data_IF_032785107340
#
_entry.id   IF_032785107340
#
_cell.length_a   1.000
_cell.length_b   1.000
_cell.length_c   1.000
_cell.angle_alpha   90.00
_cell.angle_beta   90.00
_cell.angle_gamma   90.00
#
_symmetry.space_group_name_H-M   'P 1'
#
loop_
_entity.id
_entity.type
_entity.pdbx_description
1 polymer ?
#
# COMPACT_ATOMS: atom_id res chain seq x y z
N UNK A 1 35.25 -26.85 66.28
CA UNK A 1 34.47 -27.63 65.39
C UNK A 1 33.87 -26.91 64.51
N UNK A 2 34.49 -27.17 62.82
CA UNK A 2 33.45 -27.08 61.52
C UNK A 2 32.07 -27.68 61.49
N UNK A 3 31.26 -27.41 60.76
CA UNK A 3 30.55 -27.34 59.47
C UNK A 3 28.88 -27.08 59.78
N UNK A 4 28.45 -26.06 59.30
CA UNK A 4 27.47 -26.02 58.22
C UNK A 4 26.50 -25.42 58.07
N UNK A 5 25.37 -25.19 57.85
CA UNK A 5 24.87 -25.57 56.50
C UNK A 5 23.42 -24.06 56.25
N UNK A 6 24.14 -23.81 54.65
CA UNK A 6 23.27 -22.94 54.07
C UNK A 6 22.88 -21.72 54.38
N UNK A 7 22.25 -20.94 53.47
CA UNK A 7 21.50 -20.58 52.44
C UNK A 7 21.30 -19.73 51.76
N UNK A 8 21.43 -20.12 50.31
CA UNK A 8 21.62 -18.70 49.07
C UNK A 8 21.13 -17.36 49.31
N UNK A 9 21.69 -16.28 48.77
CA UNK A 9 21.25 -15.97 47.99
C UNK A 9 22.24 -15.41 46.82
N UNK A 10 22.64 -16.02 45.65
CA UNK A 10 22.88 -15.48 44.37
C UNK A 10 22.00 -14.98 43.86
N UNK A 11 22.77 -13.90 43.38
CA UNK A 11 21.91 -12.72 43.11
C UNK A 11 23.11 -11.98 41.45
N UNK A 12 23.17 -12.83 40.44
CA UNK A 12 23.75 -12.85 39.38
C UNK A 12 23.46 -11.02 38.82
N UNK A 13 24.74 -10.50 38.58
CA UNK A 13 24.27 -8.77 37.86
C UNK A 13 23.99 -8.84 36.61
N UNK A 14 22.27 -9.51 36.17
CA UNK A 14 22.05 -9.85 34.76
C UNK A 14 22.85 -8.62 33.81
N UNK A 15 23.78 -8.75 33.28
CA UNK A 15 23.38 -8.24 31.55
C UNK A 15 22.69 -7.57 31.30
N UNK A 16 23.18 -6.29 30.94
CA UNK A 16 22.43 -5.14 30.44
C UNK A 16 23.13 -5.66 29.01
N UNK A 17 22.12 -6.48 28.30
CA UNK A 17 22.26 -6.64 26.98
C UNK A 17 21.54 -4.96 26.27
N UNK A 18 22.83 -4.41 26.13
CA UNK A 18 22.28 -3.26 25.04
C UNK A 18 21.08 -4.40 23.84
N UNK A 19 19.89 -4.19 23.69
CA UNK A 19 18.77 -4.25 22.87
C UNK A 19 19.95 -3.11 21.70
N UNK A 20 20.14 -3.43 20.22
CA UNK A 20 20.20 -3.17 19.62
C UNK A 20 19.25 -2.83 19.26
N UNK A 21 18.78 -1.56 19.37
CA UNK A 21 17.11 -1.16 18.26
C UNK A 21 17.62 -1.27 16.85
N UNK A 22 17.71 -2.32 16.23
CA UNK A 22 17.68 -2.24 14.43
C UNK A 22 16.23 -1.52 14.24
N UNK A 23 16.77 0.44 14.45
CA UNK A 23 16.28 1.13 13.64
C UNK A 23 16.34 0.90 12.44
N UNK A 24 15.83 -0.10 11.59
CA UNK A 24 15.18 -0.37 10.73
C UNK A 24 15.05 1.03 9.93
N UNK A 25 15.49 1.46 8.96
CA UNK A 25 14.78 2.94 8.45
C UNK A 25 13.74 2.07 7.54
N UNK A 26 12.58 2.81 8.36
CA UNK A 26 11.42 2.57 7.85
C UNK A 26 11.36 2.86 6.30
N UNK A 27 11.91 2.65 5.57
CA UNK A 27 11.61 3.00 4.11
C UNK A 27 10.29 3.55 3.61
N UNK A 28 9.94 4.38 3.57
CA UNK A 28 8.15 5.12 3.56
C UNK A 28 7.76 4.49 2.82
N UNK A 29 6.50 3.61 2.69
CA UNK A 29 5.80 2.95 1.90
C UNK A 29 5.79 3.34 0.36
N UNK A 30 6.84 3.42 -0.31
CA UNK A 30 7.03 4.36 -1.92
C UNK A 30 5.66 3.37 -2.14
N UNK A 31 4.23 3.99 -2.43
CA UNK A 31 2.76 3.81 -3.23
C UNK A 31 3.84 3.90 -4.59
N UNK A 32 4.40 2.96 -4.82
CA UNK A 32 4.93 3.25 -6.47
C UNK A 32 3.74 3.32 -7.34
N UNK A 33 3.56 4.39 -8.21
CA UNK A 33 2.67 4.58 -9.50
C UNK A 33 3.30 3.92 -10.40
N UNK A 34 3.25 2.89 -10.80
CA UNK A 34 2.93 2.12 -11.60
C UNK A 34 2.76 2.91 -13.31
N UNK A 35 3.28 3.26 -14.26
CA UNK A 35 2.96 3.77 -15.46
C UNK A 35 2.55 2.58 -16.71
N UNK A 36 1.39 2.42 -17.26
CA UNK A 36 0.83 1.21 -17.83
C UNK A 36 -0.04 2.04 -19.08
N UNK A 37 0.14 0.98 -20.01
CA UNK A 37 -1.12 1.56 -21.28
C UNK A 37 -2.57 1.68 -21.16
N UNK A 38 -2.83 2.28 -21.86
CA UNK A 38 -4.44 2.85 -22.06
C UNK A 38 -5.33 1.73 -21.41
N UNK A 39 -4.98 0.97 -22.50
CA UNK A 39 -5.76 -0.58 -22.70
C UNK A 39 -5.57 -1.41 -21.91
N UNK A 40 -4.35 -1.62 -20.54
CA UNK A 40 -4.05 -2.54 -19.13
C UNK A 40 -5.03 -1.77 -18.75
N UNK A 41 -4.99 -0.18 -18.33
CA UNK A 41 -5.17 0.69 -17.80
C UNK A 41 -7.36 0.34 -17.35
N UNK A 42 -7.63 0.26 -18.76
CA UNK A 42 -8.92 0.12 -18.90
C UNK A 42 -9.91 -1.47 -18.60
N UNK A 43 -8.36 -2.49 -19.31
CA UNK A 43 -9.28 -3.66 -18.69
C UNK A 43 -8.92 -3.99 -17.65
N UNK A 44 -8.13 -3.18 -16.82
CA UNK A 44 -8.15 -3.77 -15.16
C UNK A 44 -9.82 -2.90 -14.43
N UNK A 45 -9.78 -2.24 -14.84
CA UNK A 45 -11.09 -1.28 -14.90
C UNK A 45 -12.18 -1.92 -15.08
N UNK A 46 -12.18 -2.72 -15.90
CA UNK A 46 -13.70 -3.52 -16.26
C UNK A 46 -13.29 -5.19 -15.81
N UNK A 47 -12.48 -5.02 -14.75
CA UNK A 47 -12.36 -6.49 -14.01
C UNK A 47 -13.18 -6.08 -12.50
N UNK A 48 -13.15 -4.50 -12.40
CA UNK A 48 -13.37 -4.41 -11.38
C UNK A 48 -12.71 -4.24 -9.89
N UNK A 49 -11.47 -4.67 -9.61
CA UNK A 49 -10.80 -5.23 -8.45
C UNK A 49 -9.85 -3.91 -8.62
N UNK A 50 -11.07 -2.51 -8.23
CA UNK A 50 -10.23 -1.37 -7.69
C UNK A 50 -10.63 -0.65 -6.36
N UNK A 51 -10.21 -0.17 -5.87
CA UNK A 51 -10.73 0.93 -4.74
C UNK A 51 -11.32 2.54 -5.10
N UNK A 52 -10.42 2.79 -6.16
CA UNK A 52 -10.80 3.97 -6.39
C UNK A 52 -10.20 4.24 -8.18
N UNK A 53 -10.89 5.43 -9.20
CA UNK A 53 -10.31 5.79 -9.93
C UNK A 53 -10.22 7.43 -10.26
N UNK A 54 -9.48 7.85 -10.68
CA UNK A 54 -8.87 9.39 -10.77
C UNK A 54 -9.13 9.99 -12.18
N UNK A 55 -9.31 11.15 -12.16
CA UNK A 55 -9.11 11.51 -13.67
C UNK A 55 -8.66 13.15 -13.18
N UNK A 56 -7.37 13.12 -13.71
CA UNK A 56 -6.61 14.91 -13.96
C UNK A 56 -6.94 15.78 -15.44
N UNK A 57 -6.82 16.77 -15.03
CA UNK A 57 -7.13 17.69 -16.11
C UNK A 57 -5.99 17.84 -17.27
N UNK A 58 -4.54 17.44 -17.01
CA UNK A 58 -4.07 16.82 -18.02
C UNK A 58 -3.90 15.15 -18.94
N UNK A 59 -4.98 14.85 -18.55
CA UNK A 59 -5.71 13.04 -19.05
C UNK A 59 -4.82 12.23 -18.49
N UNK A 60 -4.35 12.39 -17.07
CA UNK A 60 -3.88 11.62 -15.96
C UNK A 60 -4.70 10.49 -15.53
N UNK A 61 -4.68 9.59 -15.94
CA UNK A 61 -5.69 8.18 -15.36
C UNK A 61 -4.76 7.33 -13.83
N UNK A 62 -5.64 7.86 -12.94
CA UNK A 62 -5.02 7.24 -11.41
C UNK A 62 -5.71 6.26 -11.46
N UNK A 63 -5.58 4.70 -11.18
CA UNK A 63 -6.28 3.64 -10.47
C UNK A 63 -5.90 3.05 -9.49
N UNK A 64 -6.15 3.13 -8.33
CA UNK A 64 -5.87 2.63 -6.84
C UNK A 64 -6.16 1.30 -7.05
N UNK A 65 -5.98 0.16 -6.88
CA UNK A 65 -5.82 -1.09 -7.08
C UNK A 65 -6.13 -1.18 -5.10
N UNK A 66 -6.94 -2.77 -5.43
CA UNK A 66 -7.30 -3.09 -3.63
C UNK A 66 -6.18 -3.78 -2.92
N UNK A 67 -4.96 -3.58 -3.95
CA UNK A 67 -3.70 -4.20 -2.73
C UNK A 67 -3.31 -2.85 -2.34
N UNK A 68 -3.84 -1.72 -2.96
CA UNK A 68 -3.08 0.18 -2.65
C UNK A 68 -2.47 0.19 -3.61
N UNK A 69 -1.54 -0.75 -4.62
CA UNK A 69 -0.81 -0.48 -5.74
C UNK A 69 -2.02 0.81 -6.63
N UNK A 70 -0.89 1.71 -7.32
CA UNK A 70 -1.81 2.80 -8.17
C UNK A 70 -1.39 2.78 -9.03
N UNK A 71 -1.98 2.68 -10.70
CA UNK A 71 -1.62 2.02 -11.99
C UNK A 71 -2.05 3.53 -12.32
N UNK A 72 -1.48 3.96 -13.37
CA UNK A 72 -1.18 5.16 -13.95
C UNK A 72 -1.48 5.09 -15.23
N UNK A 73 -2.56 5.76 -16.32
CA UNK A 73 -2.44 5.92 -17.85
C UNK A 73 -2.54 7.14 -18.51
N UNK A 74 -2.29 7.56 -19.42
CA UNK A 74 -3.09 8.97 -20.28
C UNK A 74 -4.26 8.22 -21.05
N UNK A 75 -5.39 8.92 -20.84
CA UNK A 75 -6.46 8.79 -21.67
C UNK A 75 -6.34 9.70 -23.05
N UNK A 76 -7.06 8.99 -24.15
CA UNK A 76 -6.50 9.15 -25.51
C UNK A 76 -7.63 10.72 -25.38
N UNK A 77 -8.75 10.57 -24.97
CA UNK A 77 -9.92 11.77 -24.76
C UNK A 77 -10.09 12.44 -23.42
N UNK A 78 -10.19 13.60 -23.49
CA UNK A 78 -11.23 13.77 -22.22
C UNK A 78 -12.08 13.11 -21.84
N UNK A 79 -12.30 12.41 -20.67
CA UNK A 79 -13.62 11.73 -20.40
C UNK A 79 -13.76 10.31 -20.80
N UNK A 80 -12.74 9.67 -21.39
CA UNK A 80 -12.65 8.30 -21.76
C UNK A 80 -13.13 7.34 -20.97
N UNK A 81 -12.47 7.86 -19.55
CA UNK A 81 -12.25 6.83 -18.62
C UNK A 81 -13.40 7.02 -18.01
N UNK A 82 -14.51 7.69 -17.65
CA UNK A 82 -15.91 8.11 -17.37
C UNK A 82 -16.38 7.34 -17.81
N UNK A 83 -16.78 7.04 -19.33
CA UNK A 83 -17.38 6.38 -19.85
C UNK A 83 -17.21 4.70 -20.00
N UNK A 84 -15.82 4.28 -19.18
CA UNK A 84 -15.42 3.18 -19.10
C UNK A 84 -15.98 2.90 -17.55
N UNK A 85 -16.13 3.59 -16.81
CA UNK A 85 -16.70 3.32 -15.62
C UNK A 85 -18.11 3.14 -15.50
N UNK A 86 -18.50 4.26 -16.34
CA UNK A 86 -20.03 4.39 -16.36
C UNK A 86 -20.81 2.80 -17.04
N UNK A 87 -19.99 2.13 -18.12
CA UNK A 87 -20.25 1.03 -18.81
C UNK A 87 -19.34 -0.16 -18.14
N UNK A 88 -19.16 -0.42 -17.00
CA UNK A 88 -18.48 -0.91 -16.54
C UNK A 88 -19.51 -1.92 -15.12
N UNK A 89 -20.31 -2.85 -15.61
CA UNK A 89 -20.95 -3.61 -14.74
C UNK A 89 -20.35 -3.56 -13.41
N UNK A 90 -19.50 -4.26 -13.46
CA UNK A 90 -18.70 -4.89 -12.20
C UNK A 90 -17.72 -3.76 -11.20
N UNK A 91 -18.20 -2.50 -11.42
CA UNK A 91 -17.83 -1.40 -10.83
C UNK A 91 -19.09 -0.43 -10.01
N UNK A 92 -19.74 -1.28 -9.69
CA UNK A 92 -20.63 -0.73 -8.71
C UNK A 92 -20.43 -0.10 -7.43
N UNK A 93 -20.58 1.41 -7.20
CA UNK A 93 -20.00 1.43 -6.27
C UNK A 93 -18.65 2.22 -5.71
N UNK A 94 -17.83 2.49 -6.15
CA UNK A 94 -17.03 2.54 -7.17
C UNK A 94 -16.64 3.91 -7.00
N UNK A 95 -15.36 5.06 -6.35
CA UNK A 95 -15.30 6.45 -6.42
C UNK A 95 -14.95 6.74 -7.80
N UNK A 96 -15.29 7.41 -7.94
CA UNK A 96 -14.78 8.68 -9.65
C UNK A 96 -14.48 10.13 -8.72
N UNK A 97 -12.84 9.81 -9.06
CA UNK A 97 -12.53 11.11 -8.64
C UNK A 97 -12.08 12.49 -9.77
N UNK A 98 -11.90 13.66 -9.80
CA UNK A 98 -11.61 14.49 -10.61
C UNK A 98 -10.78 15.77 -9.69
N UNK A 99 -10.26 15.86 -10.15
CA UNK A 99 -9.23 16.94 -10.24
C UNK A 99 -9.24 18.46 -11.56
#
# INVERSE_FOLDING_TARGET
>A
MLKNVYLSLVLPLLLIGCTQQFVGEQEPIKNEVKTVSWDTLVSTVNIGAYQSVGQQHDKTVRLVLNNGQVLQAKEPNIDDIYEVVKNCKKCVNKPFLTE
#
